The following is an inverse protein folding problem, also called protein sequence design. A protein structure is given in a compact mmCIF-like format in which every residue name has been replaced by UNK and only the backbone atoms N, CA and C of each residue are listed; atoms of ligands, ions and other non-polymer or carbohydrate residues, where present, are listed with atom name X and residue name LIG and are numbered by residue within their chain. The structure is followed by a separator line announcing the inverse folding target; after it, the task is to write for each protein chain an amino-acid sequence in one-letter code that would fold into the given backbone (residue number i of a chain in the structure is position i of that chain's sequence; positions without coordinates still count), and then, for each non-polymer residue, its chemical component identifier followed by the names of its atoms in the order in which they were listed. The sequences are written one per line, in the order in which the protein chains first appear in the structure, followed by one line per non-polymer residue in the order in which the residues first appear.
data_IF_222587978478
#
_entry.id   IF_222587978478
#
_cell.length_a   1.000
_cell.length_b   1.000
_cell.length_c   1.000
_cell.angle_alpha   90.00
_cell.angle_beta   90.00
_cell.angle_gamma   90.00
#
_symmetry.space_group_name_H-M   'P 1'
#
loop_
_entity.id
_entity.type
_entity.pdbx_description
1 polymer ?
#
# COMPACT_ATOMS: atom_id res chain seq x y z
N UNK A 1 -17.00 -11.60 -0.52
CA UNK A 1 -15.61 -10.48 -0.72
C UNK A 1 -14.91 -10.11 0.55
N UNK A 2 -14.02 -9.66 1.02
CA UNK A 2 -13.12 -9.57 1.76
C UNK A 2 -13.21 -7.83 2.13
N UNK A 3 -13.23 -7.82 3.40
CA UNK A 3 -13.15 -6.05 4.41
C UNK A 3 -11.74 -5.49 3.25
N UNK A 4 -11.67 -4.66 2.89
CA UNK A 4 -10.56 -3.86 2.12
C UNK A 4 -10.91 -2.53 3.13
N UNK A 5 -9.40 -2.17 3.81
CA UNK A 5 -8.97 -0.96 4.07
C UNK A 5 -7.96 -0.09 3.24
N UNK A 6 -8.45 1.30 2.65
CA UNK A 6 -7.41 1.72 1.39
C UNK A 6 -7.23 3.23 2.82
N UNK A 7 -5.73 3.17 2.20
CA UNK A 7 -5.37 4.28 2.87
C UNK A 7 -5.22 5.03 1.84
N UNK A 8 -5.26 6.33 0.92
CA UNK A 8 -4.69 7.00 -0.02
C UNK A 8 -3.84 8.22 0.64
N UNK A 9 -2.71 7.92 0.88
CA UNK A 9 -1.60 9.18 1.50
C UNK A 9 -1.77 10.30 1.12
N UNK A 10 -1.10 10.22 -0.29
CA UNK A 10 -0.74 11.31 -1.11
C UNK A 10 -1.23 10.90 -1.99
N UNK A 11 -2.58 11.63 -2.57
CA UNK A 11 -2.83 12.09 -4.22
C UNK A 11 -2.86 13.62 -4.63
N UNK A 12 -2.35 13.55 -5.82
CA UNK A 12 -2.24 14.99 -6.45
C UNK A 12 -3.57 15.64 -6.21
N UNK A 13 -4.08 16.70 -6.32
CA UNK A 13 -5.41 17.19 -6.99
C UNK A 13 -5.51 16.63 -8.08
N UNK A 14 -5.00 16.64 -9.14
CA UNK A 14 -5.28 16.17 -10.46
C UNK A 14 -5.79 14.85 -10.55
N UNK A 15 -5.26 13.81 -10.04
CA UNK A 15 -5.49 12.66 -9.71
C UNK A 15 -6.90 12.09 -8.74
N UNK A 16 -7.56 13.15 -7.94
CA UNK A 16 -8.55 13.26 -7.34
C UNK A 16 -10.07 12.74 -8.08
N UNK A 17 -9.84 13.54 -9.31
CA UNK A 17 -10.95 13.16 -10.23
C UNK A 17 -11.39 11.56 -10.79
N UNK A 18 -10.19 10.79 -11.65
CA UNK A 18 -9.90 9.96 -12.11
C UNK A 18 -10.37 9.26 -10.56
N UNK A 19 -9.92 8.96 -9.60
CA UNK A 19 -10.17 8.13 -8.26
C UNK A 19 -11.53 8.39 -7.75
N UNK A 20 -12.34 9.25 -7.44
CA UNK A 20 -13.47 9.52 -7.08
C UNK A 20 -14.36 8.93 -8.08
N UNK A 21 -14.02 9.05 -9.74
CA UNK A 21 -14.53 8.62 -10.41
C UNK A 21 -14.88 7.21 -10.87
N UNK A 22 -13.51 6.26 -9.97
CA UNK A 22 -13.64 4.92 -10.13
C UNK A 22 -14.23 4.73 -8.28
N UNK A 23 -14.17 5.46 -7.15
CA UNK A 23 -14.83 4.80 -6.39
C UNK A 23 -16.33 5.30 -6.53
N UNK A 24 -16.87 6.53 -6.75
CA UNK A 24 -18.24 6.54 -7.24
C UNK A 24 -18.85 5.12 -8.00
N UNK A 25 -18.31 4.67 -8.94
CA UNK A 25 -18.88 3.52 -9.35
C UNK A 25 -19.16 2.26 -8.73
N UNK A 26 -17.96 2.45 -7.52
CA UNK A 26 -18.79 1.13 -6.10
C UNK A 26 -19.02 1.86 -4.82
N UNK A 27 -19.97 3.02 -5.44
CA UNK A 27 -20.75 3.46 -4.19
C UNK A 27 -20.16 4.19 -3.15
N UNK A 28 -18.80 4.83 -3.63
CA UNK A 28 -17.77 5.13 -2.37
C UNK A 28 -17.81 5.83 -2.29
N UNK A 29 -17.97 7.11 -1.21
CA UNK A 29 -17.57 8.45 -1.24
C UNK A 29 -16.73 8.81 -0.28
N UNK A 30 -15.08 8.92 -0.67
CA UNK A 30 -14.05 9.14 0.38
C UNK A 30 -14.46 10.54 1.06
N UNK A 31 -14.32 10.95 2.39
CA UNK A 31 -13.66 12.45 2.69
C UNK A 31 -12.07 12.37 2.60
N UNK A 32 -12.01 13.27 1.83
CA UNK A 32 -10.67 14.07 1.36
C UNK A 32 -9.94 15.23 2.58
N UNK A 33 -8.94 15.00 3.10
CA UNK A 33 -8.39 15.95 3.56
C UNK A 33 -6.88 16.12 3.45
N UNK A 34 -6.58 17.90 3.39
CA UNK A 34 -5.16 18.07 3.41
C UNK A 34 -3.90 16.85 3.21
N UNK A 35 -3.14 16.73 2.82
CA UNK A 35 -1.99 15.74 3.25
C UNK A 35 -0.88 16.80 3.44
N UNK A 36 -0.68 16.88 5.32
CA UNK A 36 0.45 17.68 5.39
C UNK A 36 2.02 18.01 5.16
N UNK A 37 2.16 16.19 4.92
CA UNK A 37 3.39 15.99 4.41
C UNK A 37 4.48 16.87 3.46
N UNK A 38 3.42 16.49 2.20
CA UNK A 38 3.42 17.55 0.57
C UNK A 38 2.21 18.31 0.56
N UNK A 39 2.06 19.97 0.82
CA UNK A 39 1.45 21.21 0.46
C UNK A 39 0.87 20.60 -0.82
N UNK A 40 -0.67 20.98 -0.64
CA UNK A 40 -0.94 20.86 -2.05
C UNK A 40 -1.84 19.30 -2.58
N UNK A 41 -1.51 18.34 -1.48
CA UNK A 41 -2.01 16.94 -1.64
C UNK A 41 -3.09 16.67 -0.94
N UNK A 42 -3.60 15.82 -1.46
CA UNK A 42 -4.85 15.09 -0.42
C UNK A 42 -4.48 14.29 -0.07
N UNK A 43 -5.30 13.32 1.33
CA UNK A 43 -5.14 12.31 1.66
C UNK A 43 -6.93 11.69 2.02
N UNK A 44 -7.28 10.14 1.88
CA UNK A 44 -7.86 9.65 2.25
C UNK A 44 -8.08 8.42 3.10
N UNK A 45 -9.06 7.87 3.60
CA UNK A 45 -8.65 6.70 4.56
C UNK A 45 -10.16 5.82 4.80
N UNK A 46 -10.56 4.69 4.01
CA UNK A 46 -12.06 4.35 4.26
C UNK A 46 -11.50 2.86 4.29
N UNK A 47 -12.99 1.89 4.52
CA UNK A 47 -13.35 0.74 4.05
C UNK A 47 -13.66 0.33 2.89
N UNK A 48 -14.17 -0.73 2.80
CA UNK A 48 -14.94 -1.27 1.65
C UNK A 48 -15.07 -2.54 0.85
N UNK A 49 -15.79 -3.27 0.65
CA UNK A 49 -16.09 -4.61 0.37
C UNK A 49 -15.62 -4.95 -1.28
N UNK A 50 -14.10 -5.05 -1.23
CA UNK A 50 -13.99 -4.98 -2.92
C UNK A 50 -13.70 -6.86 -3.26
N UNK A 51 -14.04 -6.81 -4.64
CA UNK A 51 -13.46 -8.06 -4.99
C UNK A 51 -11.82 -8.12 -5.23
N UNK A 52 -11.04 -9.25 -5.55
CA UNK A 52 -9.93 -9.18 -6.01
C UNK A 52 -9.42 -8.29 -7.26
N UNK A 53 -10.06 -8.79 -7.95
CA UNK A 53 -10.57 -7.87 -9.69
C UNK A 53 -9.94 -6.62 -9.22
N UNK A 54 -11.53 -6.18 -8.30
CA UNK A 54 -11.47 -4.51 -8.26
C UNK A 54 -10.56 -3.65 -7.24
N UNK A 55 -10.13 -4.53 -6.56
CA UNK A 55 -8.39 -4.48 -6.04
C UNK A 55 -7.07 -4.37 -6.56
N UNK A 56 -7.24 -5.20 -7.77
CA UNK A 56 -6.39 -5.17 -8.63
C UNK A 56 -6.24 -4.01 -9.58
N UNK A 57 -7.60 -3.85 -9.98
CA UNK A 57 -7.80 -2.30 -11.02
C UNK A 57 -7.72 -1.07 -9.87
N UNK A 58 -7.96 -0.83 -8.99
CA UNK A 58 -8.05 0.38 -8.21
C UNK A 58 -6.15 0.24 -7.59
N UNK A 59 -5.39 -0.58 -7.54
CA UNK A 59 -3.76 -0.41 -7.25
C UNK A 59 -3.53 -0.28 -8.84
N UNK A 60 -3.69 -0.15 -9.53
CA UNK A 60 -3.15 0.14 -11.04
C UNK A 60 -3.41 1.29 -11.41
N UNK A 61 -4.71 1.51 -11.10
CA UNK A 61 -5.13 2.97 -11.48
C UNK A 61 -4.02 4.10 -10.49
N UNK A 62 -4.25 3.79 -9.11
CA UNK A 62 -3.83 4.53 -8.49
C UNK A 62 -1.75 4.54 -8.63
N UNK A 63 -1.68 3.80 -8.72
CA UNK A 63 0.21 3.72 -9.46
C UNK A 63 0.18 4.70 -11.04
N UNK A 64 -0.97 4.48 -11.81
CA UNK A 64 -0.57 5.20 -12.76
C UNK A 64 -1.03 6.77 -12.20
N UNK A 65 -1.99 7.10 -11.42
CA UNK A 65 -1.55 8.61 -11.30
C UNK A 65 -0.64 9.25 -9.60
N UNK A 66 0.19 8.30 -9.73
CA UNK A 66 1.10 8.89 -9.07
C UNK A 66 0.93 8.78 -7.53
N UNK A 67 -0.15 8.13 -6.74
CA UNK A 67 -0.41 8.11 -5.49
C UNK A 67 0.19 7.21 -4.89
N UNK A 68 0.51 7.60 -3.51
CA UNK A 68 0.87 7.03 -2.70
C UNK A 68 -0.35 6.26 -1.61
N UNK A 69 -0.24 4.85 -1.76
CA UNK A 69 -1.03 4.47 -1.04
C UNK A 69 -0.75 2.97 -0.47
N UNK A 70 -1.80 2.85 0.44
CA UNK A 70 -1.82 1.06 1.21
C UNK A 70 -2.90 0.75 1.36
N UNK A 71 -2.78 -0.58 0.62
CA UNK A 71 -4.60 -1.29 0.79
C UNK A 71 -3.68 -2.45 0.98
N UNK A 72 -4.43 -2.88 2.69
CA UNK A 72 -4.84 -3.94 3.61
C UNK A 72 -6.07 -5.26 3.21
N UNK A 73 -5.77 -5.97 2.88
CA UNK A 73 -6.91 -6.55 2.29
C UNK A 73 -7.14 -8.37 3.35
N UNK A 74 -8.05 -8.49 4.08
CA UNK A 74 -8.57 -9.13 4.69
C UNK A 74 -9.34 -10.35 4.03
N UNK A 75 -8.44 -11.19 3.85
CA UNK A 75 -9.10 -12.21 3.29
C UNK A 75 -8.34 -13.97 3.93
N UNK A 76 -9.03 -14.90 3.37
CA UNK A 76 -7.73 -16.56 3.89
C UNK A 76 -6.32 -15.83 3.36
N UNK A 77 -5.65 -15.56 2.50
CA UNK A 77 -4.89 -14.85 2.20
C UNK A 77 -4.46 -13.86 2.65
N UNK A 78 -4.38 -13.21 3.68
CA UNK A 78 -4.37 -11.50 3.82
C UNK A 78 -3.32 -10.85 3.35
N UNK A 79 -3.17 -9.98 2.39
CA UNK A 79 -2.17 -9.15 1.67
C UNK A 79 -2.04 -7.39 2.18
N UNK A 80 -0.93 -6.63 1.83
CA UNK A 80 -0.96 -5.64 2.07
C UNK A 80 -0.36 -5.37 0.80
N UNK A 81 -0.84 -3.74 0.18
CA UNK A 81 -0.46 -3.85 -1.10
C UNK A 81 -0.16 -2.60 -1.04
N UNK A 82 0.99 -2.10 -1.54
CA UNK A 82 1.88 -0.93 -1.39
C UNK A 82 2.26 -0.02 -2.52
N UNK A 83 2.17 1.00 -2.72
CA UNK A 83 2.01 2.15 -3.87
C UNK A 83 3.31 3.13 -3.18
N UNK A 84 4.05 3.25 -4.47
CA UNK A 84 4.59 4.88 -4.19
C UNK A 84 5.18 4.50 -5.77
N UNK A 85 4.98 6.68 -6.14
CA UNK A 85 5.47 7.01 -7.70
C UNK A 85 7.07 6.87 -8.13
N UNK A 86 7.99 6.44 -7.21
CA UNK A 86 9.20 6.21 -7.24
C UNK A 86 9.51 4.16 -7.13
N UNK A 87 8.49 3.90 -6.77
CA UNK A 87 9.19 2.30 -6.46
C UNK A 87 8.15 1.36 -6.90
N UNK A 88 7.09 2.04 -7.62
CA UNK A 88 5.77 1.30 -8.06
C UNK A 88 5.07 0.44 -7.76
N UNK A 89 4.58 -0.48 -7.58
CA UNK A 89 3.65 -1.37 -6.75
C UNK A 89 4.20 -2.56 -6.34
N UNK A 90 3.95 -3.04 -4.45
CA UNK A 90 4.71 -4.00 -4.37
C UNK A 90 3.46 -5.13 -3.49
N UNK A 91 3.13 -6.11 -3.77
CA UNK A 91 2.13 -6.76 -2.90
C UNK A 91 2.93 -7.67 -1.54
N UNK A 92 2.59 -7.66 -0.82
CA UNK A 92 3.28 -8.16 0.27
C UNK A 92 2.14 -9.45 0.66
N UNK A 93 2.40 -10.76 0.95
CA UNK A 93 1.51 -11.87 1.90
C UNK A 93 2.07 -11.07 3.48
N UNK A 94 1.13 -10.70 4.00
CA UNK A 94 1.46 -11.18 5.57
C UNK A 94 0.31 -11.93 6.83
N UNK A 95 0.90 -12.70 7.73
CA UNK A 95 0.12 -13.23 8.34
C UNK A 95 -1.13 -12.69 9.57
N UNK A 96 -1.89 -13.57 9.86
CA UNK A 96 -2.96 -13.28 11.13
C UNK A 96 -2.33 -11.51 11.95
N UNK A 97 -1.31 -12.04 12.25
CA UNK A 97 -1.12 -10.30 13.34
C UNK A 97 -0.63 -9.12 12.44
N UNK A 98 -1.02 -9.45 11.11
CA UNK A 98 -0.09 -8.26 9.81
C UNK A 98 1.20 -7.96 9.99
N UNK A 99 1.91 -9.19 10.33
CA UNK A 99 3.36 -9.18 10.05
C UNK A 99 3.54 -9.45 8.28
N UNK A 100 4.42 -9.37 8.29
CA UNK A 100 5.07 -9.81 6.52
C UNK A 100 5.71 -10.89 6.66
N UNK A 101 5.12 -11.66 6.11
CA UNK A 101 6.09 -13.50 5.51
C UNK A 101 6.64 -13.53 4.54
N UNK A 102 7.94 -14.11 4.72
CA UNK A 102 8.35 -14.57 3.15
C UNK A 102 8.75 -15.97 3.23
N UNK A 103 7.95 -16.44 1.88
CA UNK A 103 8.50 -17.90 1.85
C UNK A 103 10.17 -18.66 1.82
N UNK A 104 10.32 -19.49 2.34
CA UNK A 104 11.77 -20.16 2.91
C UNK A 104 12.39 -20.40 1.29
N UNK A 105 11.49 -20.84 0.46
CA UNK A 105 12.08 -21.09 -1.06
C UNK A 105 12.40 -19.38 -1.44
N UNK A 106 12.31 -18.19 -1.27
CA UNK A 106 11.77 -17.27 -1.35
C UNK A 106 13.09 -16.63 -1.03
N UNK A 107 13.62 -16.96 0.29
CA UNK A 107 14.50 -16.64 1.03
C UNK A 107 15.87 -16.96 0.49
N UNK A 108 15.65 -18.41 0.28
CA UNK A 108 16.69 -19.24 -0.65
C UNK A 108 17.29 -18.66 -1.68
N UNK A 109 16.19 -18.32 -2.31
CA UNK A 109 16.36 -17.77 -3.79
C UNK A 109 17.42 -16.37 -3.40
N UNK A 110 16.89 -15.42 -2.80
CA UNK A 110 17.66 -14.30 -2.33
C UNK A 110 19.08 -14.36 -1.85
N UNK A 111 19.33 -15.41 -0.83
CA UNK A 111 21.07 -16.28 -0.50
C UNK A 111 21.44 -16.26 -2.00
N UNK A 112 21.02 -17.33 -2.73
CA UNK A 112 21.61 -17.33 -3.82
C UNK A 112 21.91 -16.26 -4.80
N UNK A 113 21.32 -15.75 -4.96
CA UNK A 113 21.20 -14.44 -5.93
C UNK A 113 22.39 -13.42 -5.35
N UNK A 114 22.27 -13.35 -4.30
CA UNK A 114 23.40 -12.66 -3.23
C UNK A 114 24.94 -12.83 -3.21
N UNK A 115 25.07 -14.08 -3.99
CA UNK A 115 26.39 -14.79 -4.03
C UNK A 115 27.15 -13.88 -2.83
N UNK A 116 26.41 -14.62 -2.02
CA UNK A 116 27.62 -14.16 -0.08
C UNK A 116 27.67 -12.97 -0.60
N UNK A 117 26.96 -12.00 -0.36
CA UNK A 117 27.37 -10.65 -0.31
C UNK A 117 26.40 -10.13 0.58
N UNK A 118 26.52 -9.77 1.32
CA UNK A 118 25.66 -9.24 2.97
C UNK A 118 25.15 -8.05 2.50
N UNK A 119 25.58 -6.86 1.73
CA UNK A 119 25.14 -5.83 1.17
C UNK A 119 24.33 -5.89 0.34
N UNK A 120 24.11 -6.91 -0.66
CA UNK A 120 23.34 -7.05 -1.84
C UNK A 120 22.49 -8.11 -1.12
N UNK A 121 22.22 -9.09 -0.15
CA UNK A 121 21.16 -9.62 0.30
C UNK A 121 20.44 -9.04 1.44
N UNK A 122 20.63 -8.23 1.70
CA UNK A 122 20.26 -6.78 2.79
C UNK A 122 19.22 -6.26 1.38
N UNK A 123 20.03 -6.00 0.70
CA UNK A 123 18.96 -4.75 -0.35
C UNK A 123 17.77 -5.75 -1.06
N UNK A 124 18.10 -6.98 -1.31
CA UNK A 124 17.44 -7.86 -1.83
C UNK A 124 15.88 -7.89 -0.86
N UNK A 125 16.50 -8.06 0.59
CA UNK A 125 15.73 -8.79 1.05
C UNK A 125 14.57 -7.33 2.02
N UNK A 126 15.09 -6.01 1.93
CA UNK A 126 14.46 -5.27 1.77
C UNK A 126 13.05 -4.73 0.09
N UNK A 127 14.08 -5.28 -0.75
CA UNK A 127 12.76 -5.08 -1.95
C UNK A 127 11.58 -6.18 -1.87
N UNK A 128 12.37 -7.54 -1.22
CA UNK A 128 11.13 -8.60 -1.62
C UNK A 128 10.48 -8.32 -0.20
N UNK A 129 10.37 -7.68 1.21
CA UNK A 129 9.80 -7.68 2.10
C UNK A 129 9.00 -6.15 1.93
N UNK A 130 9.23 -5.28 1.50
CA UNK A 130 8.52 -4.06 1.15
C UNK A 130 8.95 -2.73 1.96
N UNK A 131 10.54 -3.91 2.37
CA UNK A 131 10.71 -2.06 3.43
C UNK A 131 11.11 -0.98 2.58
N UNK A 132 11.50 -1.14 1.95
CA UNK A 132 11.96 0.12 1.05
C UNK A 132 10.62 1.09 0.48
N UNK A 133 9.21 0.40 0.32
CA UNK A 133 8.31 1.01 0.14
C UNK A 133 7.63 1.76 1.39
N UNK A 134 7.65 0.91 2.86
CA UNK A 134 8.01 1.50 4.11
C UNK A 134 8.60 2.68 4.30
N UNK A 135 9.49 2.86 4.27
CA UNK A 135 10.31 3.93 4.45
C UNK A 135 9.98 5.02 3.59
N UNK A 136 9.72 5.22 2.72
CA UNK A 136 8.80 5.64 1.85
C UNK A 136 7.25 6.01 2.41
N UNK A 137 6.61 5.44 2.78
CA UNK A 137 5.16 5.61 3.60
C UNK A 137 5.03 6.42 4.28
N UNK A 138 6.04 6.33 5.53
CA UNK A 138 6.18 6.48 6.91
C UNK A 138 5.65 7.74 7.17
N UNK A 139 6.85 8.71 5.97
CA UNK A 139 6.60 10.26 6.54
C UNK A 139 4.97 10.70 6.39
N UNK A 140 4.39 10.20 5.12
CA UNK A 140 3.08 10.51 5.08
C UNK A 140 1.96 9.92 6.17
N UNK A 141 2.51 8.72 6.44
CA UNK A 141 1.17 8.15 8.09
C UNK A 141 1.40 9.01 8.80
N UNK A 142 2.80 9.58 9.37
CA UNK A 142 3.20 10.25 10.42
C UNK A 142 2.77 11.44 10.90
N UNK A 143 2.28 12.19 9.76
CA UNK A 143 1.61 13.59 9.07
C UNK A 143 0.20 13.77 9.21
N UNK A 144 -0.36 12.27 9.66
CA UNK A 144 -1.61 12.29 9.45
C UNK A 144 -2.14 11.33 10.57
N UNK A 145 -1.99 12.51 11.86
CA UNK A 145 -2.33 11.56 13.06
C UNK A 145 -3.74 11.32 13.40
N UNK A 146 -4.54 11.94 13.26
CA UNK A 146 -6.19 11.60 13.45
C UNK A 146 -6.44 9.75 12.70
N UNK A 147 -5.53 9.79 11.34
CA UNK A 147 -5.71 8.59 10.69
C UNK A 147 -4.79 7.33 10.83
N UNK A 148 -3.65 8.22 11.31
CA UNK A 148 -2.67 6.80 11.87
C UNK A 148 -2.87 6.21 13.08
N UNK A 149 -3.89 6.68 14.03
CA UNK A 149 -4.65 5.69 15.30
C UNK A 149 -5.34 4.66 15.33
N UNK A 150 -6.00 4.49 13.99
CA UNK A 150 -6.59 3.64 13.67
C UNK A 150 -6.29 2.19 13.37
N UNK A 151 -6.41 1.46 13.95
CA UNK A 151 -5.73 -0.02 13.67
C UNK A 151 -5.68 -0.41 12.87
N UNK A 152 -4.88 -1.32 12.16
CA UNK A 152 -5.04 -2.19 10.85
C UNK A 152 -6.22 -3.23 11.62
N UNK A 153 -7.22 -3.34 10.83
CA UNK A 153 -7.94 -4.79 11.01
C UNK A 153 -6.89 -5.72 10.96
N UNK A 154 -7.15 -6.68 11.98
CA UNK A 154 -6.57 -7.44 11.97
C UNK A 154 -7.15 -9.00 11.71
#
# INVERSE_FOLDING_TARGET
MSVTDIWLLCAPKSATFDVQNFLSQHQLSPNWKPQPHTPGTLQTRFQASLSDGQVAHLSSLLSKLGVVFEIYQSSKEPCLILGHPGLGLKRLAIDSSGEIVIRIGQLERLIRESEGNHKELERLLRVETGTAWLDLVEPYRMASPRVRQLPRAV
#
